data_IF_289705604421
#
_entry.id   IF_289705604421
#
_cell.length_a   1.000
_cell.length_b   1.000
_cell.length_c   1.000
_cell.angle_alpha   90.00
_cell.angle_beta   90.00
_cell.angle_gamma   90.00
#
_symmetry.space_group_name_H-M   'P 1'
#
loop_
_entity.id
_entity.type
_entity.pdbx_description
1 polymer ?
#
# COMPACT_ATOMS: atom_id res chain seq x y z
N UNK A 1 22.91 24.39 -18.06
CA UNK A 1 22.08 24.92 -16.73
C UNK A 1 20.86 25.29 -17.01
N UNK A 2 19.67 24.58 -16.97
CA UNK A 2 18.39 25.57 -16.71
C UNK A 2 17.72 25.37 -15.14
N UNK A 3 17.92 26.60 -15.27
CA UNK A 3 17.25 27.76 -14.07
C UNK A 3 16.20 27.01 -12.97
N UNK A 4 16.23 26.04 -12.52
CA UNK A 4 15.20 25.64 -11.56
C UNK A 4 14.83 26.83 -10.81
N UNK A 5 13.62 27.12 -11.10
CA UNK A 5 12.68 28.05 -10.13
C UNK A 5 12.73 27.49 -8.55
N UNK A 6 13.27 28.11 -7.73
CA UNK A 6 13.05 28.32 -6.22
C UNK A 6 11.73 28.77 -6.01
N UNK A 7 10.44 28.49 -6.22
CA UNK A 7 8.98 29.01 -5.85
C UNK A 7 8.95 28.95 -4.64
N UNK A 8 10.07 28.83 -3.59
CA UNK A 8 9.88 28.86 -2.31
C UNK A 8 8.98 27.74 -1.68
N UNK A 9 8.69 26.38 -2.81
CA UNK A 9 8.29 25.37 -2.12
C UNK A 9 8.83 24.06 -0.67
N UNK A 10 8.36 24.35 0.01
CA UNK A 10 8.94 23.48 1.12
C UNK A 10 8.32 22.11 1.07
N UNK A 11 8.52 21.29 1.70
CA UNK A 11 8.50 19.51 1.58
C UNK A 11 8.04 19.18 2.78
N UNK A 12 7.38 18.47 3.46
CA UNK A 12 7.04 18.02 4.70
C UNK A 12 8.45 16.35 4.73
N UNK A 13 9.34 16.25 5.52
CA UNK A 13 10.22 15.64 5.37
C UNK A 13 9.57 14.39 6.75
N UNK A 14 9.29 13.05 5.72
CA UNK A 14 9.51 12.36 6.64
C UNK A 14 10.59 10.89 6.37
N UNK A 15 11.03 10.36 7.76
CA UNK A 15 12.19 9.34 7.51
C UNK A 15 11.56 8.58 8.63
N UNK A 16 12.62 7.07 8.50
CA UNK A 16 12.44 6.06 9.48
C UNK A 16 11.25 5.42 9.82
N UNK A 17 10.76 4.78 8.14
CA UNK A 17 9.52 3.96 8.29
C UNK A 17 9.97 2.79 7.70
N UNK A 18 9.32 1.79 8.01
CA UNK A 18 9.65 0.17 7.53
C UNK A 18 8.61 -1.18 8.17
N UNK A 19 7.91 -1.59 7.41
CA UNK A 19 6.81 -2.85 7.05
C UNK A 19 7.32 -4.39 8.14
N UNK A 20 8.62 -4.57 7.91
CA UNK A 20 9.04 -5.99 7.41
C UNK A 20 9.16 -6.05 9.31
N UNK A 21 8.95 -7.40 9.93
CA UNK A 21 8.83 -7.70 11.19
C UNK A 21 9.13 -9.29 10.98
N UNK A 22 9.66 -9.72 12.05
CA UNK A 22 10.00 -11.51 12.21
C UNK A 22 9.44 -11.69 13.07
N UNK A 23 8.38 -13.15 12.66
CA UNK A 23 7.39 -13.26 13.62
C UNK A 23 7.97 -14.02 14.79
N UNK A 24 7.53 -13.77 16.26
CA UNK A 24 7.76 -14.47 17.57
C UNK A 24 9.36 -13.70 18.07
N UNK A 25 9.64 -12.55 17.22
CA UNK A 25 10.59 -11.41 17.59
C UNK A 25 9.98 -10.12 18.16
N UNK A 26 9.84 -9.80 19.58
CA UNK A 26 8.86 -8.47 19.96
C UNK A 26 9.94 -7.29 19.77
N UNK A 27 10.88 -7.28 19.24
CA UNK A 27 12.45 -6.17 19.12
C UNK A 27 12.02 -5.66 17.72
N UNK A 28 10.82 -6.54 16.59
CA UNK A 28 11.43 -5.96 15.75
C UNK A 28 9.62 -5.95 15.10
N UNK A 29 9.18 -4.86 14.39
CA UNK A 29 7.68 -4.04 14.65
C UNK A 29 7.49 -3.38 13.26
N UNK A 30 6.22 -3.45 12.60
CA UNK A 30 6.20 -2.35 11.42
C UNK A 30 6.00 -0.73 12.42
N UNK A 31 7.01 0.21 11.81
CA UNK A 31 7.08 1.48 11.76
C UNK A 31 6.37 2.35 11.13
N UNK A 32 5.91 3.53 11.47
CA UNK A 32 5.70 4.55 10.21
C UNK A 32 6.28 5.23 10.36
N UNK A 33 6.91 5.92 9.71
CA UNK A 33 7.69 7.44 9.13
C UNK A 33 7.20 8.75 10.30
N UNK A 34 8.77 8.89 10.82
CA UNK A 34 8.75 9.82 12.08
C UNK A 34 8.94 11.43 11.16
N UNK A 35 8.08 12.53 11.48
CA UNK A 35 7.76 13.25 10.85
C UNK A 35 9.23 14.14 11.06
N UNK A 36 9.64 14.91 10.50
CA UNK A 36 11.31 15.53 11.05
C UNK A 36 11.20 17.10 10.76
N UNK A 37 10.36 17.40 10.31
CA UNK A 37 9.48 18.86 9.82
C UNK A 37 9.40 19.09 8.25
N UNK A 38 10.28 20.23 7.91
CA UNK A 38 10.50 21.14 6.46
C UNK A 38 11.21 21.30 6.07
N UNK A 39 11.79 20.93 4.71
CA UNK A 39 12.91 21.31 4.03
C UNK A 39 12.41 21.95 2.47
N UNK A 40 13.58 22.75 2.22
CA UNK A 40 13.09 23.71 1.07
C UNK A 40 13.76 22.22 -0.51
N UNK A 41 12.76 22.49 -1.26
CA UNK A 41 12.85 21.67 -2.73
C UNK A 41 14.36 21.24 -3.06
N UNK A 42 15.14 23.10 -3.24
CA UNK A 42 16.53 22.44 -3.65
C UNK A 42 17.34 21.76 -2.61
N UNK A 43 16.65 21.64 -0.81
CA UNK A 43 17.80 20.64 -0.05
C UNK A 43 16.99 19.21 -0.06
N UNK A 44 16.01 18.48 -1.14
CA UNK A 44 15.65 17.40 -1.31
C UNK A 44 16.78 15.81 -1.05
N UNK A 45 17.09 16.60 -2.45
CA UNK A 45 18.54 15.71 -2.64
C UNK A 45 19.76 15.49 -1.72
N UNK A 46 19.77 16.49 -1.14
CA UNK A 46 21.13 16.87 0.43
C UNK A 46 20.71 15.87 1.72
N UNK A 47 18.91 16.08 2.01
CA UNK A 47 18.71 15.43 2.94
C UNK A 47 18.45 13.81 2.91
N UNK A 48 18.18 13.45 1.41
CA UNK A 48 18.48 12.18 1.14
C UNK A 48 19.15 11.51 1.48
N UNK A 49 20.74 12.29 1.12
CA UNK A 49 22.40 11.59 1.38
C UNK A 49 22.29 11.65 2.75
N UNK A 50 22.12 12.57 3.35
CA UNK A 50 22.14 12.69 4.93
C UNK A 50 21.85 11.83 5.56
N UNK A 51 20.44 11.53 5.07
CA UNK A 51 19.66 10.19 6.04
C UNK A 51 20.53 9.00 5.76
N UNK A 52 20.84 8.52 4.48
CA UNK A 52 22.10 7.47 4.07
C UNK A 52 23.40 7.75 4.70
N UNK A 53 24.06 8.83 4.56
CA UNK A 53 25.34 8.67 5.49
C UNK A 53 24.98 8.46 6.79
N UNK A 54 24.32 9.20 7.69
CA UNK A 54 23.64 8.70 8.94
C UNK A 54 23.41 7.41 9.10
N UNK A 55 22.41 6.35 8.16
CA UNK A 55 21.88 5.19 8.20
C UNK A 55 23.39 4.25 8.24
N UNK A 56 24.27 4.81 7.59
CA UNK A 56 26.11 4.04 7.01
C UNK A 56 26.40 4.03 8.64
N UNK A 57 26.41 5.45 9.17
CA UNK A 57 27.25 5.64 10.39
C UNK A 57 26.97 4.72 11.57
N UNK A 58 25.78 4.73 11.67
CA UNK A 58 25.04 4.86 12.69
C UNK A 58 24.23 3.15 13.26
N UNK A 59 23.84 2.68 11.50
CA UNK A 59 23.48 1.38 11.06
C UNK A 59 23.88 0.39 12.01
N UNK A 60 22.82 -0.55 12.46
CA UNK A 60 23.31 -1.79 12.92
C UNK A 60 24.04 -2.44 11.76
N UNK A 61 24.62 -3.59 11.83
CA UNK A 61 25.29 -4.34 11.08
C UNK A 61 25.74 -5.75 11.07
N UNK A 62 25.62 -6.37 12.84
CA UNK A 62 25.67 -7.78 13.29
C UNK A 62 24.60 -8.05 12.81
N UNK A 63 23.41 -7.76 13.77
CA UNK A 63 21.94 -8.12 13.61
C UNK A 63 21.42 -7.45 12.33
N UNK A 64 21.26 -8.29 11.27
CA UNK A 64 20.70 -7.75 9.58
C UNK A 64 19.32 -7.14 10.38
N UNK A 65 18.70 -7.97 11.41
CA UNK A 65 16.94 -7.49 12.09
C UNK A 65 17.32 -6.25 12.02
N UNK A 66 17.55 -5.94 12.82
CA UNK A 66 17.93 -4.63 13.08
C UNK A 66 18.41 -3.47 12.63
N UNK A 67 18.97 -3.64 11.67
CA UNK A 67 19.96 -3.01 10.39
C UNK A 67 18.92 -1.91 10.24
N UNK A 68 17.59 -1.93 9.81
CA UNK A 68 16.94 -0.82 8.89
C UNK A 68 17.12 0.16 9.42
N UNK A 69 16.81 1.32 8.97
CA UNK A 69 16.86 2.79 9.57
C UNK A 69 15.68 3.18 10.54
N UNK A 70 14.63 2.46 10.63
CA UNK A 70 13.79 2.33 11.18
C UNK A 70 14.01 2.10 12.77
N UNK A 71 14.80 1.39 13.01
CA UNK A 71 15.35 0.99 14.47
C UNK A 71 16.48 2.00 14.90
N UNK A 72 17.22 2.44 13.83
CA UNK A 72 18.57 3.47 13.83
C UNK A 72 18.02 5.02 14.34
N UNK A 73 17.27 5.42 13.61
CA UNK A 73 16.69 6.83 14.18
C UNK A 73 16.09 6.63 15.22
N UNK A 74 15.58 5.58 15.79
CA UNK A 74 14.91 5.77 17.21
C UNK A 74 15.75 5.50 18.54
N UNK A 75 16.82 4.86 18.36
CA UNK A 75 18.10 4.25 19.05
C UNK A 75 18.89 5.87 19.04
N UNK A 76 18.75 6.47 18.05
CA UNK A 76 19.65 8.11 17.86
C UNK A 76 18.75 9.11 18.42
N UNK A 77 17.45 8.91 18.20
CA UNK A 77 16.36 10.00 18.56
C UNK A 77 16.36 10.95 17.40
N UNK A 78 15.66 11.62 17.51
CA UNK A 78 14.73 12.08 16.32
C UNK A 78 15.69 13.51 16.86
N UNK A 79 15.49 13.98 17.79
CA UNK A 79 15.85 15.55 17.61
C UNK A 79 17.28 15.36 17.51
N UNK A 80 18.05 14.20 18.06
CA UNK A 80 19.52 14.26 18.07
C UNK A 80 19.82 14.19 16.34
N UNK A 81 19.08 13.84 15.49
CA UNK A 81 18.76 13.61 14.01
C UNK A 81 18.51 14.58 13.64
N UNK A 82 17.86 15.35 14.04
CA UNK A 82 17.28 16.80 13.35
C UNK A 82 18.26 18.28 13.43
N UNK A 83 18.91 18.10 14.63
CA UNK A 83 20.75 18.37 14.70
C UNK A 83 21.71 18.30 14.18
N UNK A 84 22.25 16.87 13.83
CA UNK A 84 23.03 16.37 12.96
C UNK A 84 22.55 17.01 11.26
N UNK A 85 21.29 17.19 10.85
CA UNK A 85 21.00 16.85 9.87
C UNK A 85 20.96 18.86 9.84
N UNK A 86 20.67 19.34 10.26
CA UNK A 86 21.40 21.50 10.46
C UNK A 86 22.68 21.48 10.14
N UNK A 87 23.39 20.75 11.49
CA UNK A 87 24.59 21.33 11.86
C UNK A 87 25.70 20.80 11.17
N UNK A 88 26.02 19.27 10.84
CA UNK A 88 26.69 18.94 9.99
C UNK A 88 26.10 18.70 8.02
N UNK A 89 24.65 18.86 7.41
CA UNK A 89 24.28 18.75 6.57
C UNK A 89 24.09 20.22 5.89
N UNK A 90 23.95 21.17 6.94
CA UNK A 90 23.09 22.68 6.63
C UNK A 90 22.44 22.47 6.16
N UNK A 91 21.04 21.64 6.32
CA UNK A 91 19.85 21.73 6.08
C UNK A 91 19.01 22.85 7.20
N UNK A 92 18.54 23.77 5.82
CA UNK A 92 17.14 24.63 6.46
C UNK A 92 16.13 23.61 6.85
N UNK A 93 16.27 22.92 8.00
CA UNK A 93 15.04 22.00 8.17
C UNK A 93 14.27 22.79 9.61
N UNK A 94 13.24 23.21 8.77
CA UNK A 94 12.20 24.22 10.05
C UNK A 94 11.75 22.99 10.36
N UNK A 95 11.38 23.36 11.71
CA UNK A 95 10.29 23.13 12.40
C UNK A 95 8.83 23.10 12.48
N UNK A 96 8.49 22.68 12.32
CA UNK A 96 6.71 22.71 11.81
C UNK A 96 5.43 21.60 12.16
N UNK A 97 4.46 21.83 11.63
CA UNK A 97 3.16 20.74 11.87
C UNK A 97 2.88 19.97 10.65
N UNK A 98 3.05 18.57 10.88
CA UNK A 98 2.81 17.52 9.79
C UNK A 98 1.62 18.68 8.87
N UNK A 99 1.41 18.40 7.52
CA UNK A 99 0.61 18.60 6.36
C UNK A 99 -0.25 17.46 6.50
N UNK A 100 -2.13 17.68 6.07
CA UNK A 100 -2.79 16.46 6.08
C UNK A 100 -2.09 15.53 4.77
N UNK A 101 -2.04 14.21 5.27
CA UNK A 101 -1.86 13.29 4.08
C UNK A 101 -2.67 13.27 2.88
N UNK A 102 -2.13 13.20 1.32
CA UNK A 102 -3.35 13.50 0.49
C UNK A 102 -4.17 11.86 0.33
N UNK A 103 -5.72 12.14 -0.16
CA UNK A 103 -6.18 10.97 0.09
C UNK A 103 -5.28 10.04 -1.00
N UNK A 104 -5.46 8.31 -0.88
CA UNK A 104 -5.15 7.74 -2.24
C UNK A 104 -6.05 8.23 -3.39
N UNK A 105 -4.99 7.57 -4.37
CA UNK A 105 -5.57 7.92 -5.77
C UNK A 105 -5.22 7.09 -6.47
N UNK A 106 -6.46 6.11 -6.75
CA UNK A 106 -5.39 4.44 -8.20
C UNK A 106 -5.45 4.90 -9.31
N UNK A 107 -5.63 6.33 -9.91
CA UNK A 107 -5.30 6.86 -11.32
C UNK A 107 -6.03 5.94 -12.24
N UNK A 108 -7.33 5.19 -12.13
CA UNK A 108 -7.85 4.34 -13.06
C UNK A 108 -8.77 5.06 -14.09
N UNK A 109 -8.73 4.46 -15.22
CA UNK A 109 -9.73 5.61 -16.19
C UNK A 109 -9.09 6.80 -16.56
N UNK A 110 -9.60 7.31 -17.30
CA UNK A 110 -9.28 8.82 -18.16
C UNK A 110 -9.00 9.78 -17.30
N UNK A 111 -7.57 10.32 -17.31
CA UNK A 111 -7.43 11.59 -16.81
C UNK A 111 -6.51 13.21 -17.84
N UNK A 112 -7.12 13.63 -17.54
CA UNK A 112 -6.36 14.90 -18.09
C UNK A 112 -5.53 15.31 -17.76
N UNK A 113 -4.23 15.47 -18.39
CA UNK A 113 -2.63 16.32 -18.72
C UNK A 113 -2.43 17.30 -18.52
N UNK A 114 -1.62 18.06 -18.05
CA UNK A 114 -1.65 19.45 -17.94
C UNK A 114 -1.08 20.21 -19.78
N UNK A 115 -0.74 19.28 -20.32
CA UNK A 115 -0.50 19.86 -22.20
C UNK A 115 -1.18 19.55 -22.92
N UNK A 116 -2.72 19.59 -22.23
CA UNK A 116 -3.25 19.45 -23.48
C UNK A 116 -3.78 17.76 -23.48
N UNK A 117 -2.77 16.53 -23.16
CA UNK A 117 -3.46 14.85 -23.45
C UNK A 117 -3.78 14.33 -22.50
N UNK A 118 -4.18 13.18 -22.51
CA UNK A 118 -5.07 12.69 -21.07
C UNK A 118 -3.65 11.38 -20.60
N UNK A 119 -4.14 10.67 -19.74
CA UNK A 119 -3.59 9.67 -19.50
C UNK A 119 -4.43 8.47 -19.06
N UNK A 120 -4.40 7.30 -19.19
CA UNK A 120 -5.58 5.85 -18.74
C UNK A 120 -5.00 5.09 -17.90
N UNK A 121 -5.15 5.11 -17.02
CA UNK A 121 -4.92 3.97 -16.01
C UNK A 121 -5.42 2.56 -16.04
N UNK A 122 -5.29 1.68 -15.89
CA UNK A 122 -5.19 0.51 -16.25
C UNK A 122 -5.31 -0.50 -15.01
N UNK A 123 -6.30 -1.36 -14.43
CA UNK A 123 -6.12 -2.01 -13.24
C UNK A 123 -5.46 -3.57 -13.99
N UNK A 124 -4.74 -3.27 -13.10
CA UNK A 124 -4.15 -5.24 -13.42
C UNK A 124 -3.85 -5.87 -12.16
N UNK A 125 -4.52 -7.01 -12.17
CA UNK A 125 -4.89 -7.83 -10.28
C UNK A 125 -3.62 -8.33 -10.16
N UNK A 126 -3.31 -7.54 -8.81
CA UNK A 126 -1.74 -8.18 -8.62
C UNK A 126 -0.77 -7.26 -9.52
N UNK A 127 -0.72 -6.28 -10.16
CA UNK A 127 0.24 -6.80 -11.20
C UNK A 127 0.94 -7.33 -11.80
N UNK A 128 -0.12 -8.20 -12.16
CA UNK A 128 0.16 -9.41 -13.58
C UNK A 128 -0.41 -9.15 -14.69
N UNK A 129 0.94 -8.55 -15.85
CA UNK A 129 0.27 -8.86 -17.04
C UNK A 129 -0.07 -10.08 -17.48
N UNK A 130 -1.09 -10.92 -17.63
CA UNK A 130 -1.54 -11.85 -18.04
C UNK A 130 -1.73 -11.78 -19.67
N UNK A 131 -1.54 -12.72 -20.89
CA UNK A 131 -1.57 -13.15 -22.31
C UNK A 131 -2.09 -11.69 -22.29
N UNK A 132 -3.60 -11.53 -22.14
CA UNK A 132 -4.44 -10.76 -23.03
C UNK A 132 -4.74 -9.18 -22.60
N UNK A 133 -3.98 -8.76 -21.73
CA UNK A 133 -3.90 -7.63 -20.68
C UNK A 133 -2.67 -7.28 -21.86
N UNK A 134 -1.24 -8.04 -21.45
CA UNK A 134 -0.20 -7.83 -22.07
C UNK A 134 0.03 -7.32 -23.97
N UNK A 135 -1.17 -8.14 -24.60
CA UNK A 135 -1.56 -8.15 -26.24
C UNK A 135 -1.86 -6.28 -26.50
N UNK A 136 -3.27 -6.39 -25.38
CA UNK A 136 -3.83 -5.10 -25.34
C UNK A 136 -2.80 -3.79 -24.88
N UNK A 137 -2.41 -3.58 -23.80
CA UNK A 137 -1.51 -2.98 -23.42
C UNK A 137 -0.10 -2.73 -24.77
N UNK A 138 0.31 -3.43 -24.87
CA UNK A 138 1.46 -3.40 -26.08
C UNK A 138 1.07 -3.14 -27.17
N UNK A 139 -0.30 -3.49 -27.86
CA UNK A 139 -1.05 -3.01 -29.08
C UNK A 139 -1.16 -1.56 -29.26
N UNK A 140 -2.03 -0.87 -27.47
CA UNK A 140 -2.16 0.55 -27.94
C UNK A 140 -0.88 1.30 -27.27
N UNK A 141 0.32 0.90 -26.87
CA UNK A 141 1.42 2.31 -26.86
C UNK A 141 2.23 1.60 -28.16
N UNK A 142 2.01 0.51 -29.20
CA UNK A 142 3.03 0.60 -29.74
C UNK A 142 2.03 1.55 -31.60
N UNK A 143 0.81 1.28 -31.44
CA UNK A 143 0.08 2.02 -32.35
C UNK A 143 -0.12 3.58 -32.29
N UNK A 144 -0.64 3.95 -30.88
CA UNK A 144 -0.82 5.06 -30.47
C UNK A 144 0.40 5.74 -29.94
N UNK A 145 1.93 5.17 -29.52
CA UNK A 145 2.84 6.04 -29.63
C UNK A 145 3.12 6.39 -27.67
N UNK A 146 2.59 5.81 -27.32
CA UNK A 146 2.35 5.94 -26.12
C UNK A 146 3.33 6.07 -24.74
N UNK A 147 3.20 6.67 -24.10
CA UNK A 147 4.01 6.45 -22.86
C UNK A 147 3.68 5.39 -21.41
N UNK A 148 4.36 4.79 -21.14
CA UNK A 148 4.39 4.11 -20.24
C UNK A 148 4.64 4.26 -18.29
N UNK A 149 3.77 4.41 -17.56
CA UNK A 149 3.85 4.67 -16.17
C UNK A 149 3.46 3.52 -15.25
N UNK A 150 4.30 2.91 -14.17
CA UNK A 150 3.53 1.51 -13.43
C UNK A 150 3.22 2.80 -12.01
N UNK A 151 2.27 2.37 -11.23
CA UNK A 151 1.72 2.46 -10.21
C UNK A 151 2.21 2.21 -9.13
N UNK A 152 2.28 2.59 -7.43
CA UNK A 152 2.63 2.53 -5.92
C UNK A 152 1.07 1.34 -6.01
N UNK A 153 0.15 1.27 -6.50
CA UNK A 153 -1.06 0.57 -6.59
C UNK A 153 -0.62 -1.08 -7.86
N UNK A 154 0.65 -1.52 -8.39
CA UNK A 154 0.88 -2.27 -9.26
C UNK A 154 -0.09 -2.41 -10.44
N UNK A 155 -0.79 -1.22 -10.56
CA UNK A 155 -1.20 -1.15 -11.79
C UNK A 155 -0.67 -0.39 -13.09
N UNK A 156 -0.70 -0.19 -14.34
CA UNK A 156 -0.14 0.47 -15.26
C UNK A 156 -0.82 1.98 -16.28
N UNK A 157 -0.24 2.94 -16.05
CA UNK A 157 -0.66 4.14 -16.77
C UNK A 157 -0.37 4.68 -18.35
N UNK A 158 -1.49 4.65 -18.98
CA UNK A 158 -0.93 5.19 -20.29
C UNK A 158 -1.25 6.23 -20.63
N UNK A 159 0.38 6.75 -21.09
CA UNK A 159 0.04 8.15 -21.18
C UNK A 159 0.79 8.95 -22.28
N UNK A 160 0.28 10.49 -22.51
CA UNK A 160 0.27 10.85 -23.51
C UNK A 160 -0.67 10.44 -24.89
N UNK A 161 -1.86 9.95 -24.01
CA UNK A 161 -2.75 9.91 -25.29
C UNK A 161 -3.52 11.12 -25.76
N UNK A 162 -3.42 11.19 -27.21
CA UNK A 162 -4.08 12.57 -27.44
C UNK A 162 -5.73 12.03 -28.31
N UNK A 163 -5.64 10.67 -28.52
CA UNK A 163 -7.17 10.17 -28.68
C UNK A 163 -7.41 9.19 -28.00
N UNK A 164 -8.27 9.40 -27.10
CA UNK A 164 -8.76 8.25 -26.18
C UNK A 164 -10.00 7.52 -26.78
N UNK A 165 -10.44 7.86 -28.00
CA UNK A 165 -11.58 6.83 -28.88
C UNK A 165 -10.67 5.85 -29.53
N UNK A 166 -9.43 6.15 -29.93
CA UNK A 166 -8.60 4.97 -30.54
C UNK A 166 -7.88 4.56 -29.19
N UNK A 167 -7.54 4.06 -28.33
CA UNK A 167 -7.36 3.75 -27.06
C UNK A 167 -8.44 3.01 -26.79
N UNK A 168 -9.73 3.05 -26.54
CA UNK A 168 -11.03 2.15 -25.88
C UNK A 168 -10.95 1.53 -26.83
N UNK A 169 -11.01 1.82 -28.24
CA UNK A 169 -11.23 0.46 -29.10
C UNK A 169 -9.93 -0.29 -29.14
N UNK A 170 -8.82 0.30 -29.17
CA UNK A 170 -7.73 -1.02 -29.04
C UNK A 170 -8.00 -1.62 -28.32
N UNK A 171 -8.34 -1.38 -26.72
CA UNK A 171 -8.11 -1.87 -25.37
C UNK A 171 -9.71 -3.13 -25.32
N UNK A 172 -10.68 -2.06 -26.17
CA UNK A 172 -11.79 -2.82 -26.16
C UNK A 172 -11.57 -4.40 -27.23
N UNK A 173 -11.20 -4.40 -28.20
CA UNK A 173 -11.01 -5.08 -29.01
C UNK A 173 -9.67 -6.60 -28.55
N UNK A 174 -9.21 -6.16 -27.66
CA UNK A 174 -8.04 -7.20 -26.81
C UNK A 174 -8.43 -7.23 -25.44
N UNK A 175 -10.51 -6.86 -25.27
CA UNK A 175 -10.67 -7.57 -24.32
C UNK A 175 -10.51 -7.00 -22.83
N UNK A 176 -9.33 -5.81 -22.50
CA UNK A 176 -8.92 -4.90 -21.66
C UNK A 176 -9.58 -4.25 -20.75
N UNK A 177 -10.91 -5.39 -19.51
CA UNK A 177 -11.84 -4.73 -19.05
C UNK A 177 -11.58 -2.86 -18.20
N UNK A 178 -12.69 -2.04 -18.65
CA UNK A 178 -13.06 -0.86 -18.43
C UNK A 178 -12.42 -0.62 -16.63
N UNK A 179 -11.42 0.61 -16.01
CA UNK A 179 -12.21 -0.09 -14.38
C UNK A 179 -12.96 0.31 -13.91
N UNK A 180 -14.29 1.02 -14.48
CA UNK A 180 -15.58 0.99 -14.32
C UNK A 180 -16.28 -0.08 -14.36
N UNK A 181 -15.92 -0.94 -14.96
CA UNK A 181 -16.70 -2.46 -14.62
C UNK A 181 -16.22 -3.44 -13.34
N UNK A 182 -15.28 -2.75 -12.33
CA UNK A 182 -14.44 -3.85 -11.41
C UNK A 182 -15.54 -2.90 -9.96
N UNK A 183 -15.13 -4.28 -9.34
CA UNK A 183 -16.06 -4.01 -7.98
C UNK A 183 -14.93 -2.75 -7.28
N UNK A 184 -15.33 -2.36 -6.36
CA UNK A 184 -14.58 -1.35 -5.36
C UNK A 184 -13.90 -1.87 -4.99
N UNK A 185 -14.19 -2.96 -3.80
CA UNK A 185 -13.31 -3.88 -3.35
C UNK A 185 -12.06 -4.69 -4.06
N UNK A 186 -12.15 -5.08 -5.51
CA UNK A 186 -11.22 -5.45 -6.39
C UNK A 186 -9.88 -4.72 -6.81
N UNK A 187 -10.87 -2.65 -7.01
CA UNK A 187 -10.00 -1.97 -7.37
C UNK A 187 -8.90 -1.70 -6.26
N UNK A 188 -9.31 -2.31 -5.06
CA UNK A 188 -8.70 -1.52 -3.82
C UNK A 188 -7.68 -2.60 -3.45
N UNK A 189 -8.07 -4.09 -4.11
CA UNK A 189 -7.25 -5.32 -3.80
C UNK A 189 -5.62 -4.98 -4.11
N UNK A 190 -4.84 -5.54 -3.26
CA UNK A 190 -2.91 -6.10 -3.79
C UNK A 190 -2.87 -7.01 -2.86
N UNK A 191 -1.69 -8.36 -3.83
CA UNK A 191 -1.30 -8.83 -3.35
C UNK A 191 0.31 -8.81 -3.66
N UNK A 192 1.18 -9.60 -2.64
CA UNK A 192 2.18 -10.04 -3.08
C UNK A 192 2.63 -11.44 -3.67
N UNK A 193 3.69 -11.18 -4.53
CA UNK A 193 4.01 -13.07 -5.24
C UNK A 193 3.68 -14.10 -4.63
N UNK A 194 4.42 -13.44 -3.39
CA UNK A 194 4.43 -14.97 -2.58
C UNK A 194 4.49 -16.81 -3.02
N UNK A 195 4.28 -17.31 -3.02
CA UNK A 195 4.38 -19.13 -4.08
C UNK A 195 3.84 -18.34 -5.20
N UNK A 196 4.63 -19.48 -6.14
CA UNK A 196 5.46 -19.99 -5.90
C UNK A 196 6.91 -19.86 -5.93
N UNK A 197 7.18 -18.40 -6.14
CA UNK A 197 8.23 -17.40 -6.69
C UNK A 197 8.97 -16.88 -5.79
N UNK A 198 8.43 -16.94 -4.53
CA UNK A 198 9.05 -16.32 -3.39
C UNK A 198 9.50 -17.21 -2.13
N UNK A 199 11.13 -17.42 -2.17
CA UNK A 199 11.89 -18.56 -1.06
C UNK A 199 11.60 -17.86 0.52
N UNK A 200 10.60 -17.14 0.61
CA UNK A 200 10.51 -16.46 1.76
C UNK A 200 8.86 -16.73 1.90
N UNK A 201 8.26 -17.16 1.34
CA UNK A 201 6.96 -17.15 1.10
C UNK A 201 6.41 -18.35 2.17
N UNK A 202 6.00 -17.40 3.06
CA UNK A 202 5.12 -18.96 4.60
C UNK A 202 3.86 -19.60 4.18
N UNK A 203 2.63 -18.97 3.27
CA UNK A 203 1.36 -18.74 2.47
C UNK A 203 1.23 -18.48 1.12
N UNK A 204 0.27 -18.63 0.20
CA UNK A 204 -0.04 -18.08 -0.86
C UNK A 204 -0.25 -16.88 -0.35
N UNK A 205 -0.02 -15.63 -1.87
CA UNK A 205 -0.90 -14.46 -1.88
C UNK A 205 -1.61 -13.57 -2.81
N UNK A 206 -0.93 -13.48 -3.67
CA UNK A 206 -1.34 -13.81 -5.17
C UNK A 206 -2.01 -14.40 -6.15
N UNK A 207 -1.98 -15.47 -5.94
CA UNK A 207 -2.89 -17.13 -6.89
C UNK A 207 -4.07 -16.97 -6.07
N UNK A 208 -4.40 -16.75 -4.44
CA UNK A 208 -5.45 -16.41 -3.82
C UNK A 208 -6.24 -15.72 -3.52
N UNK A 209 -5.78 -14.22 -3.63
CA UNK A 209 -6.43 -13.18 -2.91
C UNK A 209 -7.21 -13.62 -3.91
N UNK A 210 -7.04 -13.13 -5.22
CA UNK A 210 -8.80 -13.20 -6.32
C UNK A 210 -9.67 -14.38 -5.97
N UNK A 211 -9.63 -15.11 -5.61
CA UNK A 211 -11.05 -16.25 -5.14
C UNK A 211 -11.72 -15.26 -3.85
N UNK A 212 -10.31 -14.59 -2.79
CA UNK A 212 -11.27 -14.00 -2.10
C UNK A 212 -12.61 -12.96 -2.47
N UNK A 213 -11.47 -12.03 -3.32
CA UNK A 213 -12.32 -11.11 -3.66
C UNK A 213 -13.54 -11.36 -4.38
N UNK A 214 -13.76 -12.71 -5.19
CA UNK A 214 -14.57 -13.37 -5.75
C UNK A 214 -15.74 -13.51 -5.18
N UNK A 215 -15.46 -14.12 -3.86
CA UNK A 215 -16.47 -14.72 -2.78
C UNK A 215 -16.86 -13.48 -2.06
N UNK A 216 -16.40 -12.83 -1.73
CA UNK A 216 -17.16 -11.11 -1.11
C UNK A 216 -18.06 -10.51 -2.44
N UNK A 217 -17.55 -10.48 -3.94
CA UNK A 217 -18.42 -9.49 -4.81
C UNK A 217 -19.46 -10.95 -5.23
N UNK A 218 -19.63 -12.39 -4.69
CA UNK A 218 -20.34 -13.19 -4.44
C UNK A 218 -21.41 -12.99 -3.93
N UNK A 219 -20.93 -12.36 -2.39
CA UNK A 219 -21.94 -12.41 -1.43
C UNK A 219 -22.60 -11.04 -1.49
N UNK A 220 -22.38 -10.00 -2.34
CA UNK A 220 -23.21 -9.23 -2.85
C UNK A 220 -22.60 -7.60 -1.90
N UNK A 221 -21.07 -7.79 -1.92
CA UNK A 221 -20.18 -6.63 -1.04
C UNK A 221 -19.04 -5.96 -2.13
N UNK A 222 -19.40 -5.90 -3.24
CA UNK A 222 -18.35 -5.47 -4.34
C UNK A 222 -18.53 -4.00 -4.12
N UNK A 223 -19.35 -3.24 -4.03
CA UNK A 223 -19.20 -2.17 -3.80
C UNK A 223 -18.51 -1.34 -2.88
N UNK A 224 -18.22 -2.20 -1.55
CA UNK A 224 -17.81 -1.41 -0.24
C UNK A 224 -16.71 -1.12 -1.05
N UNK A 225 -16.49 0.21 -0.72
CA UNK A 225 -14.77 1.00 -0.79
C UNK A 225 -14.01 0.54 0.74
N UNK A 226 -13.21 -0.70 0.64
CA UNK A 226 -12.03 -1.13 1.54
C UNK A 226 -11.27 -1.56 0.94
N UNK A 227 -9.60 -1.10 1.71
CA UNK A 227 -8.63 -1.63 1.18
C UNK A 227 -8.03 -2.83 1.57
N UNK A 228 -7.49 -3.59 0.91
CA UNK A 228 -7.03 -5.24 0.96
C UNK A 228 -6.40 -5.21 0.60
N UNK A 229 -5.21 -5.55 1.44
CA UNK A 229 -3.60 -6.27 1.24
C UNK A 229 -3.25 -7.74 1.99
N UNK A 230 -2.44 -8.05 0.59
CA UNK A 230 -1.88 -9.70 1.34
C UNK A 230 -0.97 -10.01 0.84
N UNK A 231 -0.28 -10.60 1.90
CA UNK A 231 1.16 -11.01 1.95
C UNK A 231 1.23 -12.13 2.56
N UNK A 232 2.22 -13.12 1.29
CA UNK A 232 2.48 -14.52 2.42
C UNK A 232 3.26 -14.55 3.31
N UNK A 233 4.13 -13.50 4.27
CA UNK A 233 4.98 -13.66 5.11
C UNK A 233 4.79 -12.58 5.58
N UNK A 234 5.68 -12.41 6.82
CA UNK A 234 5.98 -11.00 7.41
C UNK A 234 6.33 -9.87 7.16
N UNK A 235 7.22 -10.13 6.08
CA UNK A 235 7.94 -9.05 5.19
C UNK A 235 7.19 -8.32 4.71
N UNK A 236 6.13 -8.32 4.96
CA UNK A 236 5.23 -7.02 4.16
C UNK A 236 5.07 -6.08 3.03
N UNK A 237 5.59 -7.15 2.16
CA UNK A 237 6.08 -6.13 0.75
C UNK A 237 4.38 -5.60 -0.20
N UNK A 238 3.65 -6.48 0.21
CA UNK A 238 2.01 -5.72 -0.40
C UNK A 238 1.39 -4.50 1.06
N UNK A 239 2.49 -4.21 1.91
CA UNK A 239 2.34 -3.12 3.04
C UNK A 239 0.58 -3.49 3.58
N UNK A 240 0.14 -4.54 4.08
CA UNK A 240 -0.56 -5.09 4.56
C UNK A 240 -0.98 -4.27 5.92
N UNK A 241 -0.25 -4.11 6.60
CA UNK A 241 -0.11 -3.22 8.19
C UNK A 241 -0.63 -2.06 8.38
N UNK A 242 -0.90 -1.35 6.91
CA UNK A 242 -0.84 -0.28 7.33
C UNK A 242 -2.38 -0.42 6.12
N UNK A 243 -3.16 -1.59 6.42
CA UNK A 243 -4.16 -1.65 5.05
C UNK A 243 -5.32 -1.49 5.96
N UNK A 244 -6.49 -1.23 5.41
CA UNK A 244 -7.61 -1.22 6.23
C UNK A 244 -7.97 -2.60 6.45
N UNK A 245 -7.79 -3.51 5.77
CA UNK A 245 -8.14 -5.11 6.21
C UNK A 245 -6.84 -5.62 5.60
N UNK A 246 -5.50 -6.48 6.35
CA UNK A 246 -4.41 -6.67 6.03
C UNK A 246 -4.66 -8.19 5.92
N UNK A 247 -3.75 -8.70 5.40
CA UNK A 247 -3.26 -10.20 5.70
C UNK A 247 -2.24 -10.58 5.58
N UNK A 248 -1.29 -11.23 6.61
CA UNK A 248 -0.29 -12.27 6.34
C UNK A 248 0.00 -13.37 6.11
N UNK A 249 0.92 -14.24 5.78
CA UNK A 249 0.84 -15.39 6.01
C UNK A 249 1.89 -15.31 7.09
N UNK A 250 1.00 -16.87 8.21
CA UNK A 250 1.72 -17.35 9.41
C UNK A 250 1.94 -18.94 9.09
N UNK A 251 2.92 -19.95 9.49
CA UNK A 251 3.58 -20.96 9.38
C UNK A 251 3.04 -21.76 8.03
N UNK A 252 2.24 -22.84 8.38
CA UNK A 252 2.29 -23.58 7.23
C UNK A 252 0.90 -23.10 7.16
N UNK A 253 0.23 -22.61 5.58
CA UNK A 253 -0.98 -22.16 5.42
C UNK A 253 -1.97 -21.31 6.49
N UNK A 254 -1.35 -20.72 7.37
CA UNK A 254 -2.09 -19.94 8.26
C UNK A 254 -1.91 -18.59 7.94
N UNK A 255 -2.70 -18.05 8.49
CA UNK A 255 -3.07 -16.84 8.38
C UNK A 255 -3.01 -15.33 9.65
N UNK A 256 -2.29 -14.09 9.52
CA UNK A 256 -2.89 -13.35 10.45
C UNK A 256 -3.77 -12.15 9.79
N UNK A 257 -5.02 -12.14 10.32
CA UNK A 257 -5.90 -11.48 9.81
C UNK A 257 -5.50 -9.68 10.50
N UNK A 258 -5.24 -8.42 10.24
CA UNK A 258 -5.16 -7.00 10.83
C UNK A 258 -6.66 -6.23 10.20
N UNK A 259 -6.94 -5.33 10.74
CA UNK A 259 -7.82 -4.29 10.54
C UNK A 259 -7.23 -2.99 11.18
N UNK A 260 -7.94 -2.22 10.42
CA UNK A 260 -8.05 -0.47 10.94
C UNK A 260 -7.12 0.00 10.60
N UNK A 261 -6.62 -0.29 9.72
CA UNK A 261 -4.95 1.02 9.33
C UNK A 261 -5.78 1.98 8.43
N UNK A 262 -4.79 3.17 8.23
CA UNK A 262 -5.78 3.96 7.33
C UNK A 262 -5.33 4.27 5.96
N UNK A 263 -6.52 4.61 5.16
CA UNK A 263 -6.07 3.74 3.97
C UNK A 263 -4.61 5.03 3.21
N UNK A 264 -4.31 6.32 3.89
CA UNK A 264 -3.32 7.22 3.60
C UNK A 264 -2.15 6.56 4.29
N UNK A 265 -2.26 5.72 4.83
CA UNK A 265 -0.77 5.29 6.02
C UNK A 265 -0.41 5.96 6.95
N UNK A 266 -1.47 6.40 7.66
CA UNK A 266 -0.89 7.21 8.55
C UNK A 266 -1.18 6.75 10.06
N UNK A 267 -1.89 5.51 9.94
CA UNK A 267 -2.14 4.21 10.48
C UNK A 267 -1.74 3.24 10.23
N UNK A 268 -1.04 2.13 11.94
CA UNK A 268 -1.32 1.02 11.20
C UNK A 268 -2.53 0.39 12.49
N UNK A 269 -2.32 -1.02 11.38
CA UNK A 269 -3.48 -1.73 11.81
C UNK A 269 -3.23 -2.51 12.75
N UNK A 270 -4.45 -2.92 13.20
CA UNK A 270 -4.53 -3.58 14.78
C UNK A 270 -4.76 -5.40 14.49
N UNK A 271 -4.18 -6.23 15.21
CA UNK A 271 -4.73 -7.36 14.74
C UNK A 271 -6.35 -8.04 15.02
N UNK A 272 -7.04 -8.42 14.17
CA UNK A 272 -7.98 -8.94 14.22
C UNK A 272 -7.88 -10.12 15.13
N UNK A 273 -6.97 -11.35 14.22
CA UNK A 273 -7.00 -12.67 14.61
C UNK A 273 -5.39 -13.24 14.04
N UNK A 274 -4.68 -13.66 15.20
CA UNK A 274 -3.40 -14.04 14.63
C UNK A 274 -2.99 -15.47 14.27
N UNK A 275 -3.66 -16.37 14.52
CA UNK A 275 -4.05 -17.59 13.19
C UNK A 275 -5.11 -18.29 13.11
N UNK A 276 -5.51 -17.84 11.79
CA UNK A 276 -6.54 -18.42 10.66
C UNK A 276 -6.19 -19.45 9.51
N UNK A 277 -6.32 -20.71 9.65
CA UNK A 277 -6.46 -21.44 8.74
C UNK A 277 -6.73 -21.55 7.28
N UNK A 278 -6.04 -21.55 6.16
CA UNK A 278 -6.74 -21.35 4.54
C UNK A 278 -8.37 -21.22 4.54
N UNK A 279 -8.38 -22.45 5.14
CA UNK A 279 -9.93 -22.98 4.88
C UNK A 279 -11.02 -21.70 5.36
N UNK A 280 -10.76 -21.41 6.41
CA UNK A 280 -11.26 -20.05 7.12
C UNK A 280 -11.03 -18.79 6.44
N UNK A 281 -10.60 -18.71 5.84
CA UNK A 281 -10.36 -17.24 5.01
C UNK A 281 -11.92 -16.69 4.41
N UNK A 282 -12.43 -17.49 3.54
CA UNK A 282 -12.94 -16.80 2.90
C UNK A 282 -14.35 -16.73 3.34
N UNK A 283 -14.88 -17.46 4.49
CA UNK A 283 -16.02 -17.41 5.74
C UNK A 283 -16.06 -16.10 6.45
N UNK A 284 -14.78 -16.04 7.04
CA UNK A 284 -14.32 -14.92 8.11
C UNK A 284 -13.85 -12.99 6.95
N UNK A 285 -13.76 -13.45 6.29
CA UNK A 285 -13.45 -11.98 4.74
C UNK A 285 -14.81 -11.76 4.65
N UNK A 286 -15.64 -12.72 4.32
CA UNK A 286 -17.18 -12.91 4.19
C UNK A 286 -17.71 -12.21 5.14
N UNK A 287 -17.76 -12.41 6.56
CA UNK A 287 -18.58 -11.94 7.52
C UNK A 287 -17.93 -10.65 8.05
N UNK A 288 -16.47 -10.56 7.65
CA UNK A 288 -15.88 -8.97 7.71
C UNK A 288 -16.70 -8.25 6.90
N UNK A 289 -16.98 -8.29 5.80
CA UNK A 289 -17.83 -7.34 5.03
C UNK A 289 -19.51 -7.70 5.23
N UNK A 290 -19.70 -8.33 5.77
CA UNK A 290 -21.03 -8.25 6.14
C UNK A 290 -21.46 -7.48 7.40
N UNK A 291 -20.03 -7.60 8.07
CA UNK A 291 -20.09 -6.58 9.39
C UNK A 291 -19.97 -5.40 9.04
N UNK A 292 -19.12 -4.93 8.17
CA UNK A 292 -19.35 -3.57 7.67
C UNK A 292 -20.44 -3.01 7.28
N UNK A 293 -20.97 -4.12 6.35
CA UNK A 293 -22.61 -3.38 5.79
C UNK A 293 -23.42 -3.23 6.46
N UNK A 294 -23.41 -3.75 8.01
CA UNK A 294 -24.93 -4.14 9.23
C UNK A 294 -24.53 -3.17 10.16
N UNK A 295 -23.25 -2.48 10.19
CA UNK A 295 -23.22 -1.71 11.31
C UNK A 295 -22.31 -0.72 11.45
N UNK A 296 -21.27 -0.39 10.21
CA UNK A 296 -20.89 1.13 9.84
C UNK A 296 -22.14 2.01 9.72
N UNK A 297 -21.46 3.27 9.88
CA UNK A 297 -22.47 4.13 9.74
C UNK A 297 -22.82 4.94 8.45
N UNK A 298 -23.65 5.33 7.77
CA UNK A 298 -23.60 6.01 6.71
C UNK A 298 -22.89 7.03 6.37
N UNK A 299 -22.27 6.38 5.41
CA UNK A 299 -20.86 7.25 4.82
C UNK A 299 -19.81 7.53 5.70
N UNK A 300 -19.32 6.43 6.78
CA UNK A 300 -18.58 6.01 7.70
C UNK A 300 -17.29 5.35 6.83
N UNK A 301 -16.18 5.75 6.29
CA UNK A 301 -14.81 5.18 6.08
C UNK A 301 -14.45 3.91 6.81
N UNK A 302 -14.28 2.62 5.82
CA UNK A 302 -14.12 1.33 6.66
C UNK A 302 -13.24 1.18 7.60
N UNK A 303 -11.83 1.94 7.07
CA UNK A 303 -10.52 2.22 8.34
C UNK A 303 -11.39 2.76 9.57
N UNK A 304 -11.97 3.53 9.64
CA UNK A 304 -12.88 4.21 10.91
C UNK A 304 -13.85 3.39 11.57
N UNK A 305 -14.49 2.62 10.81
CA UNK A 305 -15.38 1.54 11.53
C UNK A 305 -14.45 0.69 12.16
N UNK A 306 -13.61 0.57 11.29
CA UNK A 306 -12.70 -0.51 12.05
C UNK A 306 -11.69 -0.75 13.29
N UNK A 307 -11.44 0.63 13.22
CA UNK A 307 -10.71 1.07 14.07
C UNK A 307 -11.90 1.48 15.70
N UNK A 308 -13.15 1.96 15.20
CA UNK A 308 -14.11 2.17 16.42
C UNK A 308 -14.55 1.07 17.00
N UNK A 309 -15.35 -0.07 16.30
CA UNK A 309 -15.20 -1.57 17.49
C UNK A 309 -14.35 -2.35 17.68
N UNK A 310 -14.57 -2.62 18.71
CA UNK A 310 -13.55 -3.58 19.62
C UNK A 310 -13.63 -4.71 18.86
N UNK A 311 -11.93 -5.38 18.96
CA UNK A 311 -11.76 -6.47 18.06
C UNK A 311 -12.76 -7.76 18.75
N UNK A 312 -12.98 -8.05 19.86
CA UNK A 312 -13.46 -9.09 20.33
C UNK A 312 -15.30 -8.94 19.98
N UNK A 313 -15.58 -7.99 19.19
CA UNK A 313 -17.28 -7.59 18.83
C UNK A 313 -17.00 -8.36 17.46
N UNK A 314 -16.05 -7.23 16.81
CA UNK A 314 -15.81 -7.92 15.21
C UNK A 314 -15.68 -9.32 15.26
N UNK A 315 -14.55 -9.82 16.15
CA UNK A 315 -14.56 -11.61 16.17
C UNK A 315 -15.52 -12.80 16.79
N UNK A 316 -17.21 -11.49 16.69
CA UNK A 316 -18.14 -12.25 17.67
C UNK A 316 -19.22 -12.71 16.29
N UNK A 317 -18.87 -11.19 15.43
CA UNK A 317 -19.87 -11.37 14.19
C UNK A 317 -19.37 -12.20 13.09
N UNK A 318 -17.60 -12.45 13.21
CA UNK A 318 -17.37 -13.43 12.56
C UNK A 318 -17.10 -14.86 12.53
N UNK A 319 -17.48 -15.38 13.94
CA UNK A 319 -17.56 -16.65 14.17
C UNK A 319 -15.98 -16.90 14.53
N UNK A 320 -15.47 -16.16 15.43
CA UNK A 320 -13.47 -16.10 15.30
C UNK A 320 -13.56 -16.13 16.94
N UNK A 321 -14.83 -16.30 18.03
CA UNK A 321 -14.53 -16.02 19.87
C UNK A 321 -13.43 -17.19 20.26
N UNK A 322 -13.48 -18.48 19.18
CA UNK A 322 -12.64 -19.73 20.08
C UNK A 322 -11.86 -19.77 19.46
N UNK A 323 -11.11 -18.93 18.03
CA UNK A 323 -9.61 -18.68 17.74
C UNK A 323 -8.40 -18.01 18.69
N UNK A 324 -7.41 -18.74 18.79
CA UNK A 324 -6.35 -17.39 19.74
C UNK A 324 -6.38 -16.14 19.28
N UNK A 325 -6.24 -15.33 20.01
CA UNK A 325 -6.14 -13.77 20.17
C UNK A 325 -4.29 -13.72 20.47
#
# INVERSE_FOLDING_TARGET
MSGGRSDGSLFDFYSGGGLGLTHNQPTTAPLLGLYLGRIPRAQVVEATRAIAILQKEHGERKDRRMARWKYTIRRLGVEVVKDELRARFGLALEDATPQPLPKMNLHLGWHPQRDGRGYYGISVENGRMHPLLRQGVRAAVCELGLGVRLTAQQDVLLCNIRDRAALERILDAHGVPRPEALSLVRRNAMACPAKPTCGLAMTEAENVLPHYIDAIEEAGYGDIDAVIRMTGCPNNCARPVTAEIGIYGYGKNDHVILVGGAREGSRLARVLCERLPAERMVPALVGLFAAIRAHAHAGEPVAEFLQRVPVAELREWIGLDGEAS
#
